data_IF_291748976920
#
_entry.id   IF_291748976920
#
_cell.length_a   1.000
_cell.length_b   1.000
_cell.length_c   1.000
_cell.angle_alpha   90.00
_cell.angle_beta   90.00
_cell.angle_gamma   90.00
#
_symmetry.space_group_name_H-M   'P 1'
#
loop_
_entity.id
_entity.type
_entity.pdbx_description
1 polymer ?
#
# COMPACT_ATOMS: atom_id res chain seq x y z
N UNK A 1 12.44 46.96 -4.39
CA UNK A 1 12.88 46.43 -5.61
C UNK A 1 11.81 45.05 -5.67
N UNK A 2 10.57 45.43 -5.58
CA UNK A 2 9.38 44.74 -6.11
C UNK A 2 8.60 45.75 -7.00
N UNK A 3 8.98 46.57 -7.65
CA UNK A 3 7.57 48.03 -8.28
C UNK A 3 7.93 47.80 -9.38
N UNK A 4 8.77 47.24 -10.32
CA UNK A 4 9.24 47.50 -11.41
C UNK A 4 9.35 46.16 -12.23
N UNK A 5 8.75 45.23 -11.96
CA UNK A 5 7.79 44.21 -13.35
C UNK A 5 6.75 44.18 -13.60
N UNK A 6 5.81 45.08 -12.90
CA UNK A 6 4.27 45.20 -13.46
C UNK A 6 4.12 45.90 -14.69
N UNK A 7 5.19 47.01 -15.49
CA UNK A 7 5.15 48.07 -16.02
C UNK A 7 5.57 47.81 -17.66
N UNK A 8 6.54 46.23 -17.44
CA UNK A 8 6.77 45.65 -18.71
C UNK A 8 6.16 45.10 -19.62
N UNK A 9 4.98 44.78 -19.14
CA UNK A 9 3.96 43.83 -19.44
C UNK A 9 2.86 44.72 -20.51
N UNK A 10 2.88 45.63 -20.45
CA UNK A 10 1.96 46.66 -21.12
C UNK A 10 2.13 47.32 -22.36
N UNK A 11 3.54 47.78 -22.37
CA UNK A 11 4.06 48.22 -23.39
C UNK A 11 3.96 47.71 -24.83
N UNK A 12 4.36 46.48 -24.79
CA UNK A 12 4.29 45.30 -25.70
C UNK A 12 3.20 45.54 -27.04
N UNK A 13 1.95 45.85 -26.57
CA UNK A 13 1.10 45.59 -27.34
C UNK A 13 0.57 46.69 -27.87
N UNK A 14 1.43 47.85 -28.46
CA UNK A 14 1.21 48.98 -29.25
C UNK A 14 1.55 49.13 -30.30
N UNK A 15 3.09 48.54 -31.26
CA UNK A 15 3.99 48.75 -31.85
C UNK A 15 3.78 47.84 -33.03
N UNK A 16 2.82 47.90 -33.96
CA UNK A 16 3.38 46.53 -34.92
C UNK A 16 2.37 46.72 -35.85
N UNK A 17 1.78 47.62 -36.06
CA UNK A 17 0.31 47.68 -37.21
C UNK A 17 1.34 48.70 -38.65
N UNK A 18 1.39 48.00 -39.62
CA UNK A 18 1.19 49.28 -41.13
C UNK A 18 2.99 48.46 -41.63
N UNK A 19 2.80 47.23 -42.31
CA UNK A 19 3.26 47.66 -43.87
C UNK A 19 3.19 46.52 -44.42
N UNK A 20 2.99 46.63 -45.51
CA UNK A 20 3.33 45.50 -46.70
C UNK A 20 2.36 43.97 -47.43
N UNK A 21 1.59 44.38 -48.18
CA UNK A 21 0.49 43.75 -48.97
C UNK A 21 1.28 43.24 -50.12
N UNK A 22 1.56 41.87 -50.26
CA UNK A 22 1.19 41.69 -52.02
C UNK A 22 0.46 39.95 -51.78
N UNK A 23 -0.73 40.56 -52.57
CA UNK A 23 -1.61 39.12 -52.64
C UNK A 23 -1.02 38.30 -53.67
N UNK A 24 -1.05 37.06 -53.70
CA UNK A 24 -1.27 35.52 -54.29
C UNK A 24 -2.64 35.13 -53.99
N UNK A 25 -3.10 34.68 -55.31
CA UNK A 25 -4.52 34.24 -54.90
C UNK A 25 -4.63 32.90 -54.59
N UNK A 26 -5.39 32.43 -53.83
CA UNK A 26 -5.66 30.87 -53.13
C UNK A 26 -7.08 30.80 -53.89
N UNK A 27 -7.56 29.53 -54.55
CA UNK A 27 -8.60 29.21 -55.04
C UNK A 27 -9.82 28.90 -54.08
N UNK A 28 -10.72 29.62 -54.18
CA UNK A 28 -11.62 28.79 -53.27
C UNK A 28 -12.49 27.75 -53.54
N UNK A 29 -12.37 26.64 -53.00
CA UNK A 29 -13.37 25.27 -53.54
C UNK A 29 -14.43 25.59 -51.78
N UNK A 30 -15.69 25.73 -52.84
CA UNK A 30 -16.73 25.37 -51.57
C UNK A 30 -17.12 24.01 -51.41
N UNK A 31 -17.17 23.96 -49.55
CA UNK A 31 -16.88 23.04 -49.00
C UNK A 31 -18.53 23.33 -48.94
N UNK A 32 -19.70 22.40 -49.36
CA UNK A 32 -21.28 21.64 -49.02
C UNK A 32 -20.70 21.26 -47.48
N UNK A 33 -21.68 22.17 -46.55
CA UNK A 33 -22.05 21.19 -45.75
C UNK A 33 -23.04 20.29 -45.49
N UNK A 34 -22.83 19.06 -44.89
CA UNK A 34 -23.46 17.54 -45.01
C UNK A 34 -23.80 18.02 -43.57
N UNK A 35 -24.64 17.86 -43.43
CA UNK A 35 -25.64 17.65 -42.02
C UNK A 35 -24.72 16.21 -41.68
N UNK A 36 -24.26 15.57 -40.81
CA UNK A 36 -24.34 14.76 -39.73
C UNK A 36 -24.98 15.03 -38.65
N UNK A 37 -26.43 13.96 -39.10
CA UNK A 37 -26.70 13.74 -37.42
C UNK A 37 -26.08 12.86 -36.44
N UNK A 38 -25.73 13.91 -35.43
CA UNK A 38 -25.44 13.00 -34.48
C UNK A 38 -26.01 12.21 -33.42
N UNK A 39 -26.14 10.77 -33.57
CA UNK A 39 -27.06 10.11 -32.79
C UNK A 39 -25.93 10.29 -31.32
N UNK A 40 -26.61 10.96 -30.70
CA UNK A 40 -26.60 10.97 -29.16
C UNK A 40 -26.94 10.00 -28.62
N UNK A 41 -25.94 8.70 -28.75
CA UNK A 41 -26.54 7.33 -27.91
C UNK A 41 -26.40 7.84 -26.62
N UNK A 42 -27.49 8.20 -25.83
CA UNK A 42 -27.67 8.07 -24.22
C UNK A 42 -27.15 6.69 -23.61
N UNK A 43 -26.41 6.63 -22.63
CA UNK A 43 -26.00 5.44 -21.95
C UNK A 43 -26.97 5.75 -21.08
N UNK A 44 -27.63 4.75 -21.34
CA UNK A 44 -28.67 4.46 -20.24
C UNK A 44 -27.81 3.64 -19.15
N UNK A 45 -26.96 4.02 -18.11
CA UNK A 45 -26.92 3.00 -17.02
C UNK A 45 -27.64 2.87 -16.59
N UNK A 46 -28.31 1.34 -16.59
CA UNK A 46 -29.18 0.99 -15.67
C UNK A 46 -28.30 0.95 -14.25
N UNK A 47 -28.12 1.30 -13.32
CA UNK A 47 -28.03 1.17 -12.07
C UNK A 47 -27.90 -0.09 -11.88
N UNK A 48 -26.91 -0.92 -11.87
CA UNK A 48 -26.81 -2.42 -11.30
C UNK A 48 -27.47 -2.49 -9.62
N UNK A 49 -28.47 -3.34 -9.42
CA UNK A 49 -29.02 -3.57 -7.62
C UNK A 49 -27.74 -4.40 -7.18
N UNK A 50 -27.03 -4.81 -7.98
CA UNK A 50 -25.99 -5.61 -7.18
C UNK A 50 -25.25 -4.80 -6.50
N UNK A 51 -25.06 -5.39 -5.36
CA UNK A 51 -24.31 -4.59 -3.94
C UNK A 51 -22.64 -4.32 -4.62
N UNK A 52 -21.98 -3.26 -4.03
CA UNK A 52 -20.93 -2.81 -4.02
C UNK A 52 -19.96 -3.66 -3.07
N UNK A 53 -19.23 -4.32 -3.30
CA UNK A 53 -18.82 -5.05 -2.12
C UNK A 53 -17.20 -5.32 -2.61
N UNK A 54 -16.16 -5.16 -1.14
CA UNK A 54 -14.99 -4.56 -1.45
C UNK A 54 -14.53 -6.28 -0.79
N UNK A 55 -13.56 -6.53 -1.17
CA UNK A 55 -12.54 -7.80 -0.50
C UNK A 55 -11.31 -6.95 -0.27
N UNK A 56 -10.33 -6.77 0.92
CA UNK A 56 -9.45 -5.89 1.02
C UNK A 56 -8.60 -6.37 2.21
N UNK A 57 -7.14 -6.14 2.08
CA UNK A 57 -5.93 -6.59 2.96
C UNK A 57 -6.88 -5.31 4.39
N UNK A 58 -6.18 -6.60 5.60
CA UNK A 58 -6.82 -6.11 6.61
C UNK A 58 -6.21 -4.57 6.76
N UNK A 59 -5.04 -4.86 6.63
CA UNK A 59 -4.38 -3.28 6.38
C UNK A 59 -5.00 -2.23 5.86
N UNK A 60 -5.90 -2.23 5.14
CA UNK A 60 -6.88 -1.12 4.50
C UNK A 60 -7.49 -0.82 5.28
N UNK A 61 -8.39 -1.71 6.50
CA UNK A 61 -9.25 -1.28 7.32
C UNK A 61 -9.63 0.48 7.25
N UNK A 62 -8.77 0.60 7.95
CA UNK A 62 -9.17 2.32 7.96
C UNK A 62 -9.17 3.41 7.27
N UNK A 63 -8.44 3.11 6.24
CA UNK A 63 -8.49 4.12 5.20
C UNK A 63 -9.49 3.93 3.85
N UNK A 64 -9.76 2.52 3.83
CA UNK A 64 -10.71 1.70 2.62
C UNK A 64 -12.44 2.44 3.26
N UNK A 65 -12.72 2.19 4.72
CA UNK A 65 -13.86 2.71 5.62
C UNK A 65 -13.84 3.95 5.50
N UNK A 66 -13.00 4.86 5.73
CA UNK A 66 -13.12 5.99 5.80
C UNK A 66 -13.42 6.66 3.67
N UNK A 67 -12.98 6.12 3.06
CA UNK A 67 -13.08 6.14 1.64
C UNK A 67 -14.41 5.39 1.29
N UNK A 68 -14.85 4.55 1.72
CA UNK A 68 -16.40 3.82 1.08
C UNK A 68 -17.42 5.15 2.08
N UNK A 69 -17.18 5.71 3.35
CA UNK A 69 -18.19 6.46 3.54
C UNK A 69 -18.31 7.71 2.67
N UNK A 70 -17.20 8.63 2.25
CA UNK A 70 -16.97 9.14 1.24
C UNK A 70 -17.70 8.95 -0.18
N UNK A 71 -17.56 7.97 -0.42
CA UNK A 71 -18.19 7.32 -1.96
C UNK A 71 -19.71 7.03 -1.97
N UNK A 72 -20.37 6.41 -0.86
CA UNK A 72 -21.36 6.38 -0.33
C UNK A 72 -21.87 8.07 -0.04
N UNK A 73 -21.63 8.70 0.23
CA UNK A 73 -22.17 10.29 0.61
C UNK A 73 -22.02 10.86 -0.87
N UNK A 74 -20.91 10.69 -1.79
CA UNK A 74 -21.37 11.09 -3.09
C UNK A 74 -22.05 10.40 -4.33
N UNK A 75 -22.30 8.93 -3.87
CA UNK A 75 -23.37 8.14 -4.67
C UNK A 75 -24.07 7.14 -3.65
N UNK A 76 -25.20 8.39 -3.32
CA UNK A 76 -26.05 7.13 -2.56
C UNK A 76 -27.15 6.17 -2.96
N UNK A 77 -27.01 6.04 -4.55
CA UNK A 77 -27.97 4.73 -4.80
C UNK A 77 -27.12 3.36 -5.16
N UNK A 78 -25.69 4.08 -4.39
CA UNK A 78 -24.91 2.55 -4.89
C UNK A 78 -25.60 1.51 -3.62
N UNK A 79 -25.51 0.77 -3.74
CA UNK A 79 -26.27 -0.55 -2.59
C UNK A 79 -24.73 -1.09 -1.77
N UNK A 80 -24.38 -0.42 -0.88
CA UNK A 80 -22.81 -1.45 -0.39
C UNK A 80 -23.56 -2.66 -0.02
N UNK A 81 -22.81 -3.69 -0.21
CA UNK A 81 -22.25 -4.57 0.79
C UNK A 81 -21.54 -4.65 1.97
N UNK A 82 -21.43 -6.09 2.27
CA UNK A 82 -20.22 -5.98 4.01
C UNK A 82 -18.92 -6.45 3.43
N UNK A 83 -17.92 -5.24 3.01
CA UNK A 83 -16.31 -5.54 3.10
C UNK A 83 -16.04 -6.68 3.90
N UNK A 84 -14.73 -7.35 3.19
CA UNK A 84 -14.02 -7.93 4.00
C UNK A 84 -12.70 -7.31 3.83
N UNK A 85 -12.63 -7.28 5.62
CA UNK A 85 -11.14 -6.94 5.33
C UNK A 85 -10.24 -8.66 6.26
N UNK A 86 -9.46 -9.10 5.56
CA UNK A 86 -8.61 -9.88 6.37
C UNK A 86 -7.16 -10.14 5.38
N UNK A 87 -6.60 -11.11 5.90
CA UNK A 87 -5.04 -11.36 4.86
C UNK A 87 -4.97 -11.28 3.72
N UNK A 88 -4.33 -10.69 2.98
CA UNK A 88 -4.53 -10.93 0.93
C UNK A 88 -4.57 -11.94 0.31
N UNK A 89 -4.29 -13.28 1.00
CA UNK A 89 -4.07 -13.91 0.60
C UNK A 89 -5.61 -15.00 1.02
N UNK A 90 -6.15 -14.38 2.13
CA UNK A 90 -7.31 -15.31 2.34
C UNK A 90 -8.62 -14.64 1.61
N UNK A 91 -8.35 -13.25 1.23
CA UNK A 91 -9.24 -12.71 0.70
C UNK A 91 -9.30 -12.77 -0.67
N UNK A 92 -8.29 -12.84 -1.69
CA UNK A 92 -7.85 -13.46 -2.83
C UNK A 92 -8.89 -14.90 -2.97
N UNK A 93 -8.29 -15.78 -2.21
CA UNK A 93 -9.08 -17.43 -1.96
C UNK A 93 -10.53 -17.04 -1.76
N UNK A 94 -11.09 -16.60 -1.58
CA UNK A 94 -12.26 -16.51 -0.76
C UNK A 94 -12.99 -15.60 -2.27
N UNK A 95 -12.47 -14.88 -3.33
CA UNK A 95 -12.96 -14.07 -4.42
C UNK A 95 -12.71 -15.33 -5.85
N UNK A 96 -11.75 -16.36 -5.24
CA UNK A 96 -11.39 -17.37 -6.07
C UNK A 96 -12.62 -18.57 -5.92
N UNK A 97 -13.14 -18.47 -5.30
CA UNK A 97 -14.68 -19.47 -4.78
C UNK A 97 -15.82 -18.71 -4.91
N UNK A 98 -16.10 -17.82 -4.47
CA UNK A 98 -17.23 -17.40 -4.00
C UNK A 98 -17.23 -16.20 -5.24
N UNK A 99 -16.56 -15.56 -5.30
CA UNK A 99 -16.93 -14.31 -7.03
C UNK A 99 -18.02 -13.00 -6.86
N UNK A 100 -17.54 -12.75 -5.53
CA UNK A 100 -18.70 -12.02 -4.62
C UNK A 100 -18.14 -10.37 -4.53
N UNK A 101 -16.70 -10.28 -4.92
CA UNK A 101 -16.26 -8.76 -4.32
C UNK A 101 -16.08 -7.76 -6.03
N UNK A 102 -16.66 -6.92 -6.04
CA UNK A 102 -16.51 -5.83 -7.00
C UNK A 102 -15.50 -5.18 -6.74
N UNK A 103 -14.63 -5.75 -6.35
CA UNK A 103 -12.83 -4.89 -5.87
C UNK A 103 -12.06 -5.83 -5.01
N UNK A 104 -10.96 -6.12 -5.29
CA UNK A 104 -10.01 -6.59 -4.49
C UNK A 104 -8.93 -5.59 -4.45
N UNK A 105 -8.40 -6.18 -3.21
CA UNK A 105 -7.31 -5.34 -2.94
C UNK A 105 -6.32 -5.88 -1.76
N UNK A 106 -4.66 -5.80 -1.89
CA UNK A 106 -3.69 -7.01 -1.79
C UNK A 106 -2.80 -5.88 -1.35
N UNK A 107 -2.05 -6.12 -0.07
CA UNK A 107 -0.88 -5.38 1.00
C UNK A 107 0.48 -5.79 -0.12
N UNK A 108 0.78 -7.07 -1.23
CA UNK A 108 1.53 -7.26 -1.16
C UNK A 108 1.17 -7.82 -2.96
N UNK A 109 2.41 -6.87 -4.46
CA UNK A 109 2.00 -7.71 -5.65
C UNK A 109 2.14 -8.87 -6.14
N UNK A 110 2.28 -9.99 -5.08
CA UNK A 110 2.12 -11.00 -5.93
C UNK A 110 1.05 -11.65 -5.47
N UNK A 111 0.40 -11.36 -4.64
CA UNK A 111 -0.75 -12.08 -3.80
C UNK A 111 -2.07 -11.91 -5.07
N UNK A 112 -2.56 -10.87 -5.79
CA UNK A 112 -3.36 -10.78 -6.74
C UNK A 112 -2.88 -11.82 -8.05
N UNK A 113 -1.84 -12.08 -8.86
CA UNK A 113 -1.68 -12.41 -9.93
C UNK A 113 -1.23 -13.85 -9.46
N UNK A 114 -0.66 -14.37 -8.01
CA UNK A 114 -0.66 -16.06 -7.86
C UNK A 114 -1.84 -16.64 -7.93
N UNK A 115 -3.23 -15.67 -7.08
CA UNK A 115 -4.52 -16.48 -6.86
C UNK A 115 -5.09 -16.42 -7.61
N UNK A 116 -5.33 -14.70 -8.84
CA UNK A 116 -6.48 -14.38 -9.44
C UNK A 116 -6.31 -14.69 -11.00
N UNK A 117 -4.84 -14.29 -11.28
CA UNK A 117 -4.73 -14.29 -12.43
C UNK A 117 -4.51 -16.14 -13.06
N UNK A 118 -4.38 -16.35 -14.51
CA UNK A 118 -5.78 -15.07 -15.16
C UNK A 118 -7.06 -15.56 -15.30
N UNK A 119 -7.36 -16.53 -14.27
CA UNK A 119 -8.77 -16.93 -14.13
C UNK A 119 -9.87 -16.00 -13.91
N UNK A 120 -9.48 -14.73 -13.03
CA UNK A 120 -10.52 -14.56 -12.27
C UNK A 120 -10.38 -12.66 -12.10
N UNK A 121 -8.40 -12.67 -12.70
CA UNK A 121 -8.56 -11.24 -13.30
C UNK A 121 -7.19 -11.69 -14.09
N UNK A 122 -7.11 -10.15 -14.63
CA UNK A 122 -5.86 -10.40 -15.75
C UNK A 122 -5.04 -8.80 -15.63
N UNK A 123 -5.17 -8.08 -14.58
CA UNK A 123 -4.53 -7.13 -13.95
C UNK A 123 -4.57 -6.07 -12.64
N UNK A 124 -3.87 -6.18 -12.04
CA UNK A 124 -3.44 -5.58 -10.58
C UNK A 124 -2.75 -3.97 -10.83
N UNK A 125 -3.31 -3.09 -9.68
CA UNK A 125 -3.04 -1.50 -10.01
C UNK A 125 -2.61 -1.35 -8.58
N UNK A 126 -0.94 -1.27 -8.84
CA UNK A 126 -0.54 -0.71 -7.40
C UNK A 126 -0.64 1.13 -6.89
N UNK A 127 -1.22 1.13 -6.40
CA UNK A 127 -1.56 2.51 -5.77
C UNK A 127 -1.24 3.25 -4.61
N UNK A 128 -0.28 2.23 -3.85
CA UNK A 128 0.29 3.04 -2.47
C UNK A 128 1.23 1.99 -1.98
N UNK A 129 2.17 2.68 -1.15
CA UNK A 129 3.32 2.39 -0.50
C UNK A 129 2.76 2.80 1.22
N UNK A 130 3.18 1.74 1.67
CA UNK A 130 3.23 1.92 3.29
C UNK A 130 4.63 1.05 3.67
N UNK A 131 5.12 0.89 5.01
CA UNK A 131 6.63 0.39 5.73
C UNK A 131 5.81 -0.60 7.20
N UNK A 132 6.64 -1.34 6.96
CA UNK A 132 6.78 -2.06 7.92
C UNK A 132 7.15 -1.42 9.44
N UNK A 133 6.53 -1.40 10.50
CA UNK A 133 6.76 -0.92 11.35
C UNK A 133 6.60 -1.78 12.69
N UNK A 134 7.09 -1.68 14.04
CA UNK A 134 7.03 -2.71 15.36
C UNK A 134 6.01 -2.09 16.07
N UNK A 135 4.89 -2.44 16.54
CA UNK A 135 4.04 -1.81 17.59
C UNK A 135 4.80 -2.80 18.89
N UNK A 136 5.01 -1.73 19.77
CA UNK A 136 5.85 -1.92 21.20
C UNK A 136 4.81 -1.61 22.18
N UNK A 137 4.55 -2.13 23.34
CA UNK A 137 4.02 -2.72 24.62
C UNK A 137 4.32 -1.74 25.43
N UNK A 138 3.94 -0.34 26.30
CA UNK A 138 4.96 0.30 26.51
C UNK A 138 4.72 0.17 28.26
N UNK A 139 3.55 -0.77 28.77
CA UNK A 139 3.45 -1.44 30.35
C UNK A 139 4.90 -2.80 30.36
N UNK A 140 5.65 -2.58 29.08
CA UNK A 140 6.57 -3.48 29.68
C UNK A 140 7.71 -2.99 29.87
N UNK A 141 8.93 -3.07 30.72
CA UNK A 141 10.31 -2.89 30.72
C UNK A 141 10.82 -2.43 29.51
N UNK A 142 10.90 -3.67 28.71
CA UNK A 142 11.28 -3.56 27.50
C UNK A 142 11.08 -3.07 26.06
N UNK A 143 9.66 -3.14 26.38
CA UNK A 143 9.32 -2.05 25.59
C UNK A 143 9.27 -0.58 25.54
N UNK A 144 9.51 0.01 26.82
CA UNK A 144 9.95 1.31 27.45
C UNK A 144 11.49 1.56 26.81
N UNK A 145 12.45 0.25 27.18
CA UNK A 145 13.80 0.81 26.50
C UNK A 145 13.95 0.91 25.05
N UNK A 146 13.12 -0.14 24.42
CA UNK A 146 13.01 -0.40 23.18
C UNK A 146 12.97 1.40 22.44
N UNK A 147 11.60 1.23 22.82
CA UNK A 147 10.99 3.08 22.37
C UNK A 147 12.10 4.18 22.97
N UNK A 148 13.04 4.18 24.31
CA UNK A 148 13.96 4.92 24.03
C UNK A 148 15.03 5.14 23.40
N UNK A 149 15.59 3.73 23.42
CA UNK A 149 16.59 3.52 22.11
C UNK A 149 16.14 4.18 20.50
N UNK A 150 14.75 4.18 20.45
CA UNK A 150 14.25 4.46 18.91
C UNK A 150 14.11 5.63 19.13
N UNK A 151 13.79 6.71 20.47
CA UNK A 151 14.13 7.75 20.14
C UNK A 151 15.47 8.57 19.79
N UNK A 152 16.15 8.16 20.86
CA UNK A 152 17.65 8.23 20.42
C UNK A 152 18.27 8.37 19.31
N UNK A 153 18.23 6.72 18.61
CA UNK A 153 18.06 6.88 16.86
C UNK A 153 17.99 8.24 16.07
N UNK A 154 16.44 8.43 16.72
CA UNK A 154 15.90 10.10 15.81
C UNK A 154 16.56 10.95 15.90
N UNK A 155 17.82 10.74 17.07
CA UNK A 155 18.23 12.25 16.68
C UNK A 155 19.86 11.87 16.64
N UNK A 156 20.26 10.43 16.33
CA UNK A 156 21.73 10.20 15.72
C UNK A 156 21.77 10.48 13.91
N UNK A 157 22.75 10.22 13.57
CA UNK A 157 22.97 11.06 12.39
C UNK A 157 22.76 8.98 11.76
N UNK A 158 22.11 9.02 10.66
CA UNK A 158 21.78 7.74 10.20
C UNK A 158 23.11 7.27 9.66
N UNK A 159 23.39 5.58 9.87
CA UNK A 159 24.25 4.83 9.43
C UNK A 159 25.83 5.29 10.00
N UNK A 160 25.75 6.32 11.05
CA UNK A 160 26.85 6.43 12.16
C UNK A 160 26.80 5.16 12.81
N UNK A 161 28.52 5.34 13.62
CA UNK A 161 28.67 3.94 14.40
C UNK A 161 27.65 4.15 15.52
N UNK A 162 27.69 5.19 16.25
CA UNK A 162 26.63 5.42 17.20
C UNK A 162 25.12 5.00 17.13
N UNK A 163 24.58 5.15 15.59
CA UNK A 163 23.07 5.23 15.61
C UNK A 163 22.97 3.81 14.76
N UNK A 164 24.25 2.60 14.41
CA UNK A 164 23.95 1.47 14.33
C UNK A 164 24.55 0.66 15.19
N UNK A 165 25.10 1.33 16.40
CA UNK A 165 24.98 0.63 17.72
C UNK A 165 23.29 0.71 18.01
N UNK A 166 22.94 1.95 18.45
CA UNK A 166 21.54 2.06 18.84
C UNK A 166 20.94 1.09 18.56
N UNK A 167 20.62 0.61 16.74
CA UNK A 167 19.60 -0.24 16.14
C UNK A 167 19.99 -1.60 16.64
N UNK A 168 21.31 -1.96 16.71
CA UNK A 168 21.74 -3.53 16.72
C UNK A 168 21.30 -3.52 18.29
N UNK A 169 21.22 -2.54 19.49
CA UNK A 169 20.46 -2.90 20.91
C UNK A 169 19.14 -2.73 20.68
N UNK A 170 18.52 -2.04 20.06
CA UNK A 170 16.80 -2.15 19.69
C UNK A 170 16.76 -3.82 19.71
N UNK A 171 17.20 -4.14 18.14
CA UNK A 171 17.00 -5.47 17.85
C UNK A 171 17.80 -6.82 18.39
N UNK A 172 18.37 -6.39 19.36
CA UNK A 172 18.91 -7.41 20.52
C UNK A 172 18.15 -7.32 21.23
N UNK A 173 17.08 -6.55 22.03
CA UNK A 173 16.05 -6.86 22.91
C UNK A 173 14.95 -7.24 22.53
N UNK A 174 14.59 -6.75 21.01
CA UNK A 174 13.36 -8.11 20.38
C UNK A 174 13.54 -9.27 20.15
N UNK A 175 14.64 -9.96 19.51
CA UNK A 175 14.98 -10.62 19.03
C UNK A 175 15.56 -11.87 19.98
N UNK A 176 16.60 -11.38 20.42
CA UNK A 176 17.41 -12.09 21.67
C UNK A 176 17.03 -12.09 22.68
N UNK A 177 16.62 -10.82 23.59
CA UNK A 177 15.99 -11.25 24.99
C UNK A 177 15.21 -12.55 25.19
N UNK A 178 15.44 -12.97 26.47
CA UNK A 178 14.44 -14.62 27.10
C UNK A 178 13.69 -13.67 27.11
N UNK A 179 13.14 -12.80 27.66
CA UNK A 179 12.35 -12.37 28.63
C UNK A 179 11.09 -11.86 27.70
N UNK A 180 11.58 -11.29 26.28
CA UNK A 180 10.23 -10.91 25.75
C UNK A 180 10.34 -11.85 24.64
N UNK A 181 8.54 -11.76 23.94
CA UNK A 181 8.11 -12.66 22.60
C UNK A 181 7.25 -11.83 21.96
N UNK A 182 7.54 -12.19 20.54
CA UNK A 182 7.22 -11.29 19.41
C UNK A 182 6.17 -11.83 18.82
N UNK A 183 5.10 -11.06 18.35
CA UNK A 183 3.45 -11.39 17.81
C UNK A 183 4.17 -11.32 16.17
N UNK A 184 3.67 -12.14 15.45
CA UNK A 184 3.67 -12.47 13.93
C UNK A 184 2.51 -12.65 13.42
N UNK A 185 2.40 -12.57 12.02
CA UNK A 185 1.19 -13.01 11.34
C UNK A 185 1.98 -14.10 10.58
N UNK A 186 0.64 -15.25 10.37
CA UNK A 186 0.96 -16.57 9.28
C UNK A 186 1.43 -15.89 7.79
N UNK A 187 2.56 -16.32 7.10
CA UNK A 187 2.99 -16.37 6.00
C UNK A 187 2.18 -16.18 4.91
N UNK A 188 1.26 -17.24 4.99
CA UNK A 188 0.73 -18.06 3.85
C UNK A 188 -0.87 -17.25 3.69
N UNK A 189 -1.27 -16.52 4.64
CA UNK A 189 -2.44 -16.20 4.42
C UNK A 189 -2.10 -13.88 5.02
N UNK A 190 -1.35 -14.10 4.90
CA UNK A 190 -0.96 -12.20 5.07
C UNK A 190 0.11 -12.38 5.00
N UNK A 191 0.36 -11.20 4.07
CA UNK A 191 1.96 -10.67 3.55
C UNK A 191 2.69 -10.48 4.61
N UNK A 192 2.07 -9.93 5.65
CA UNK A 192 2.59 -8.80 6.94
C UNK A 192 3.71 -9.76 7.78
N UNK A 193 3.17 -11.11 7.48
CA UNK A 193 3.82 -12.10 8.19
C UNK A 193 5.29 -12.81 7.66
N UNK A 194 5.34 -12.84 6.44
CA UNK A 194 6.23 -13.20 5.35
C UNK A 194 7.63 -11.65 5.69
N UNK A 195 6.73 -10.41 5.63
CA UNK A 195 7.47 -9.47 5.86
C UNK A 195 8.28 -8.86 6.71
N UNK A 196 7.62 -9.22 8.35
CA UNK A 196 7.96 -9.45 9.16
C UNK A 196 9.19 -9.92 9.52
N UNK A 197 9.41 -11.45 8.94
CA UNK A 197 10.67 -12.07 8.53
C UNK A 197 11.78 -11.46 7.62
N UNK A 198 11.53 -10.76 6.79
CA UNK A 198 12.10 -10.32 6.20
C UNK A 198 12.62 -9.17 6.61
N UNK A 199 11.88 -8.15 7.49
CA UNK A 199 12.76 -7.35 8.64
C UNK A 199 14.01 -7.99 8.76
N UNK A 200 13.95 -9.09 10.23
CA UNK A 200 14.50 -9.87 10.77
C UNK A 200 15.83 -10.16 9.66
N UNK A 201 15.34 -10.35 8.93
CA UNK A 201 16.51 -10.96 7.98
C UNK A 201 17.69 -9.62 7.27
N UNK A 202 16.74 -8.47 7.28
CA UNK A 202 17.52 -7.69 6.81
C UNK A 202 17.99 -6.69 7.89
N UNK A 203 17.33 -6.36 9.30
CA UNK A 203 18.67 -6.35 10.09
C UNK A 203 19.38 -6.70 10.48
N UNK A 204 19.62 -8.37 10.61
CA UNK A 204 21.06 -9.16 10.74
C UNK A 204 21.94 -8.89 9.66
N UNK A 205 21.40 -8.69 8.62
CA UNK A 205 22.00 -8.63 6.96
C UNK A 205 23.56 -7.35 7.39
N UNK A 206 22.18 -5.88 7.80
CA UNK A 206 22.19 -4.90 7.90
C UNK A 206 23.66 -4.94 8.89
N UNK A 207 23.20 -5.25 10.41
CA UNK A 207 23.58 -4.65 11.55
C UNK A 207 24.83 -5.57 12.37
N UNK A 208 24.94 -7.15 11.81
CA UNK A 208 25.43 -8.29 11.61
C UNK A 208 26.09 -8.64 10.93
N UNK A 209 26.02 -8.36 9.72
CA UNK A 209 26.28 -8.94 8.46
C UNK A 209 26.57 -10.55 8.62
N UNK A 210 25.08 -10.68 9.14
CA UNK A 210 24.79 -12.36 8.90
C UNK A 210 22.69 -12.21 8.66
N UNK A 211 22.55 -12.33 7.81
CA UNK A 211 21.14 -12.40 7.45
C UNK A 211 19.80 -13.33 8.64
N UNK A 212 20.90 -14.28 8.91
CA UNK A 212 19.78 -15.31 9.68
C UNK A 212 19.77 -14.70 11.47
N UNK A 213 21.06 -14.34 11.57
CA UNK A 213 21.60 -13.47 12.83
C UNK A 213 19.81 -13.59 13.87
N UNK A 214 19.37 -12.65 13.37
CA UNK A 214 17.94 -12.18 14.42
C UNK A 214 17.03 -13.25 14.07
N UNK A 215 16.77 -13.66 12.97
CA UNK A 215 15.22 -14.76 12.02
C UNK A 215 15.53 -16.28 12.93
N UNK A 216 16.97 -16.26 13.03
CA UNK A 216 16.92 -17.69 13.46
C UNK A 216 16.96 -17.35 15.10
N UNK A 217 17.44 -16.54 16.04
CA UNK A 217 16.94 -16.30 17.46
C UNK A 217 15.29 -16.11 17.35
N UNK A 218 14.36 -15.44 16.39
CA UNK A 218 13.16 -15.59 16.69
C UNK A 218 12.54 -16.94 16.44
N UNK A 219 12.91 -17.15 14.88
CA UNK A 219 11.89 -18.43 14.54
C UNK A 219 12.32 -19.93 14.45
N UNK A 220 13.79 -20.46 15.22
CA UNK A 220 14.26 -21.51 15.90
C UNK A 220 13.85 -21.56 17.32
N UNK A 221 12.95 -20.75 17.87
CA UNK A 221 12.53 -21.06 18.87
C UNK A 221 11.39 -20.66 19.23
N UNK A 222 10.41 -21.87 19.50
CA UNK A 222 8.56 -21.36 19.40
C UNK A 222 8.21 -21.03 20.53
N UNK A 223 8.90 -20.62 21.41
CA UNK A 223 8.87 -19.68 22.69
C UNK A 223 9.02 -18.29 22.80
N UNK A 224 9.57 -18.02 21.53
CA UNK A 224 10.10 -16.59 21.25
C UNK A 224 9.12 -16.09 21.08
N UNK A 225 7.94 -16.51 19.59
CA UNK A 225 7.14 -15.62 18.56
C UNK A 225 5.49 -16.48 19.26
N UNK A 226 4.82 -15.54 18.87
CA UNK A 226 3.13 -16.23 18.83
C UNK A 226 3.05 -15.69 17.79
N UNK A 227 1.97 -16.57 16.54
CA UNK A 227 1.92 -16.88 15.30
C UNK A 227 0.33 -16.21 15.59
N UNK A 228 -0.22 -15.46 14.41
CA UNK A 228 -2.17 -15.64 14.21
C UNK A 228 -1.95 -15.52 12.85
N UNK A 229 -3.40 -15.46 12.38
CA UNK A 229 -3.69 -15.04 11.07
C UNK A 229 -3.54 -14.13 10.33
N UNK A 230 -3.86 -12.97 11.60
CA UNK A 230 -3.83 -11.02 11.71
C UNK A 230 -2.94 -10.75 12.76
N UNK A 231 -2.83 -9.27 12.57
CA UNK A 231 -2.66 -8.79 13.49
C UNK A 231 -3.27 -8.13 14.42
N UNK A 232 -4.65 -8.22 14.17
CA UNK A 232 -5.57 -8.08 15.11
C UNK A 232 -5.92 -8.72 16.27
N UNK A 233 -5.73 -10.45 16.17
CA UNK A 233 -5.48 -11.04 16.84
C UNK A 233 -4.54 -10.79 18.16
N UNK A 234 -3.09 -10.49 17.47
CA UNK A 234 -1.72 -10.14 18.15
C UNK A 234 -1.98 -8.77 19.19
N UNK A 235 -2.68 -7.95 18.59
CA UNK A 235 -3.22 -6.86 19.39
C UNK A 235 -4.12 -7.16 20.68
N UNK A 236 -4.74 -8.10 20.63
CA UNK A 236 -5.68 -8.52 21.93
C UNK A 236 -4.72 -9.23 22.48
N UNK A 237 -4.00 -9.93 22.57
CA UNK A 237 -2.52 -10.94 23.38
C UNK A 237 -2.03 -9.60 23.81
N UNK A 238 -1.48 -8.65 23.19
CA UNK A 238 -0.49 -7.50 23.74
C UNK A 238 -1.67 -6.60 25.26
N UNK A 239 -2.51 -6.16 25.01
CA UNK A 239 -3.81 -5.84 25.40
C UNK A 239 -4.16 -6.45 26.49
N UNK A 240 -4.69 -8.05 26.53
CA UNK A 240 -5.09 -8.76 27.76
C UNK A 240 -4.01 -9.27 28.58
N UNK A 241 -2.89 -9.21 28.45
CA UNK A 241 -1.79 -9.23 29.32
C UNK A 241 -0.32 -9.63 29.21
N UNK A 242 0.04 -8.46 28.39
CA UNK A 242 1.21 -7.99 27.99
C UNK A 242 2.11 -9.32 27.37
N UNK A 243 1.51 -10.54 26.77
CA UNK A 243 2.13 -11.72 26.59
C UNK A 243 3.00 -11.93 24.99
N UNK A 244 2.95 -10.51 24.30
CA UNK A 244 3.49 -10.14 23.36
C UNK A 244 4.11 -8.73 23.77
N UNK A 245 5.12 -8.77 23.34
CA UNK A 245 4.97 -7.62 23.63
C UNK A 245 6.30 -6.40 22.64
N UNK A 246 6.55 -6.95 21.46
CA UNK A 246 6.59 -6.32 20.36
C UNK A 246 5.73 -7.41 18.92
N UNK A 247 5.08 -6.26 18.18
CA UNK A 247 4.01 -7.05 17.22
C UNK A 247 4.90 -6.54 15.70
N UNK A 248 6.04 -7.49 15.77
CA UNK A 248 6.68 -7.36 13.70
C UNK A 248 5.52 -7.20 12.65
N UNK A 249 4.18 -7.77 12.38
CA UNK A 249 3.69 -7.88 11.41
C UNK A 249 2.83 -6.88 11.44
N UNK A 250 3.00 -5.81 11.53
CA UNK A 250 2.25 -4.48 11.23
C UNK A 250 2.84 -3.39 10.52
N UNK A 251 1.83 -2.71 9.23
CA UNK A 251 2.54 -1.38 8.80
C UNK A 251 2.14 -0.02 9.16
N UNK A 252 2.43 0.86 9.16
CA UNK A 252 2.57 1.83 9.25
C UNK A 252 1.32 2.43 9.22
N UNK A 253 0.02 1.79 8.24
CA UNK A 253 -1.07 2.12 7.83
C UNK A 253 -2.38 1.32 9.11
N UNK A 254 -1.94 0.52 9.74
CA UNK A 254 -2.72 0.18 10.81
C UNK A 254 -2.29 0.30 12.13
N UNK A 255 -1.13 0.34 12.38
CA UNK A 255 -0.76 0.83 13.16
C UNK A 255 -0.84 2.20 13.83
N UNK A 256 -0.77 2.97 12.74
CA UNK A 256 -1.15 4.38 13.18
C UNK A 256 -2.74 4.35 14.29
N UNK A 257 -3.79 4.17 13.40
CA UNK A 257 -5.10 3.45 14.12
C UNK A 257 -5.14 3.24 15.16
N UNK A 258 -4.66 1.79 15.28
CA UNK A 258 -5.17 0.85 16.10
C UNK A 258 -4.34 1.43 17.20
N UNK A 259 -2.75 2.05 17.46
CA UNK A 259 -2.18 2.92 18.51
C UNK A 259 -3.02 3.49 19.22
N UNK A 260 -3.60 4.48 18.41
CA UNK A 260 -4.43 5.37 19.24
C UNK A 260 -5.85 4.86 19.62
N UNK A 261 -6.00 4.17 19.09
CA UNK A 261 -7.54 3.38 19.73
C UNK A 261 -7.18 2.37 20.64
N UNK A 262 -6.00 2.08 21.01
CA UNK A 262 -5.95 1.39 22.39
C UNK A 262 -5.25 2.10 23.31
N UNK A 263 -4.96 3.50 22.98
CA UNK A 263 -4.08 4.49 24.29
C UNK A 263 -5.06 4.72 24.64
N UNK A 264 -6.49 5.36 23.49
CA UNK A 264 -7.73 5.69 24.22
C UNK A 264 -8.80 4.87 25.21
N UNK A 265 -7.99 3.47 25.28
CA UNK A 265 -8.62 2.61 26.08
C UNK A 265 -7.68 2.64 26.92
N UNK A 266 -6.78 3.30 28.03
CA UNK A 266 -6.02 3.22 28.94
C UNK A 266 -4.63 2.30 28.58
N UNK A 267 -4.69 1.62 27.60
CA UNK A 267 -3.29 1.10 27.48
C UNK A 267 -2.07 1.63 26.56
N UNK A 268 -1.23 1.58 27.54
CA UNK A 268 -0.08 2.72 26.90
C UNK A 268 0.67 1.40 26.20
N UNK A 269 0.27 2.10 24.32
CA UNK A 269 1.27 1.12 23.72
C UNK A 269 1.32 2.08 22.45
N UNK A 270 2.60 2.01 21.83
CA UNK A 270 3.29 2.92 20.62
C UNK A 270 3.35 2.14 18.98
N UNK A 271 3.97 2.55 18.34
CA UNK A 271 4.99 1.93 17.07
C UNK A 271 6.18 2.79 16.98
N UNK A 272 7.08 2.15 16.89
CA UNK A 272 8.50 2.75 15.70
C UNK A 272 8.59 2.39 14.58
N UNK A 273 8.78 3.45 14.21
CA UNK A 273 9.27 3.33 12.69
C UNK A 273 11.32 2.67 12.54
N UNK A 274 10.94 2.19 11.43
CA UNK A 274 12.36 1.09 10.95
C UNK A 274 13.21 2.18 10.31
N UNK A 275 14.32 1.63 9.83
CA UNK A 275 15.64 2.38 8.88
C UNK A 275 15.08 2.42 7.77
N UNK A 276 14.59 2.79 6.54
CA UNK A 276 14.51 2.49 5.28
C UNK A 276 14.91 1.25 3.99
N UNK A 277 16.14 1.04 4.52
CA UNK A 277 16.99 -0.12 4.51
C UNK A 277 16.35 -1.50 5.08
N UNK A 278 15.38 -1.61 6.14
CA UNK A 278 15.26 -2.79 6.41
C UNK A 278 13.44 -2.73 6.81
N UNK A 279 12.76 -1.13 6.42
CA UNK A 279 11.75 -1.12 6.69
C UNK A 279 10.40 -1.82 5.60
N UNK A 280 10.60 -2.18 4.46
CA UNK A 280 10.23 -2.64 3.01
C UNK A 280 9.46 -1.06 2.77
N UNK A 281 10.08 -0.25 2.90
CA UNK A 281 8.70 1.16 2.95
C UNK A 281 9.20 1.72 1.54
N UNK A 282 10.36 1.60 1.09
CA UNK A 282 11.17 2.64 0.11
C UNK A 282 11.28 2.03 -1.06
N UNK A 283 10.90 1.81 -2.09
CA UNK A 283 11.67 1.74 -3.43
C UNK A 283 12.91 2.01 -3.89
N UNK A 284 13.37 2.85 -3.36
CA UNK A 284 15.05 2.80 -3.48
C UNK A 284 15.57 2.00 -3.00
N UNK A 285 15.16 0.61 -1.99
CA UNK A 285 15.93 -0.27 -1.69
C UNK A 285 15.28 -1.56 -1.71
N UNK A 286 14.97 -1.43 -3.04
CA UNK A 286 14.17 -2.80 -3.70
C UNK A 286 15.66 -3.88 -3.94
N UNK A 287 16.33 -3.33 -4.44
CA UNK A 287 17.66 -4.41 -4.53
C UNK A 287 18.33 -4.28 -3.40
N UNK A 288 18.52 -4.00 -2.21
CA UNK A 288 18.93 -4.20 -0.78
C UNK A 288 17.87 -5.10 -0.38
N UNK A 289 16.67 -5.15 -0.28
CA UNK A 289 15.42 -6.05 0.42
C UNK A 289 15.60 -7.46 -0.82
N UNK A 290 16.38 -7.21 -1.98
CA UNK A 290 16.19 -8.57 -2.62
C UNK A 290 17.69 -9.24 -2.08
N UNK A 291 18.37 -8.55 -1.41
CA UNK A 291 19.54 -9.68 -0.85
C UNK A 291 18.99 -10.93 0.09
N UNK A 292 18.18 -10.86 0.70
CA UNK A 292 17.39 -12.32 1.45
C UNK A 292 15.96 -12.52 0.55
N UNK A 293 15.62 -13.47 1.48
CA UNK A 293 13.90 -14.16 1.13
C UNK A 293 13.82 -14.82 2.12
N UNK A 294 12.89 -15.01 2.36
CA UNK A 294 11.99 -16.13 3.54
C UNK A 294 11.07 -17.57 3.10
N UNK A 295 11.85 -18.07 3.26
CA UNK A 295 11.21 -19.46 3.65
C UNK A 295 10.14 -19.92 4.38
N UNK A 296 9.00 -20.40 4.11
CA UNK A 296 8.35 -21.25 5.19
C UNK A 296 7.95 -22.24 5.01
N UNK A 297 7.61 -23.55 5.90
CA UNK A 297 6.71 -24.11 5.77
C UNK A 297 5.61 -25.08 6.38
N UNK A 298 4.77 -24.82 6.24
CA UNK A 298 3.33 -25.36 6.97
C UNK A 298 2.28 -26.25 6.16
N UNK A 299 1.67 -27.26 7.16
CA UNK A 299 1.27 -28.05 6.59
C UNK A 299 1.61 -29.17 5.64
N UNK A 300 3.00 -29.11 4.95
CA UNK A 300 3.62 -29.83 4.35
C UNK A 300 3.73 -28.96 2.72
N UNK A 301 3.05 -27.81 2.88
CA UNK A 301 3.90 -26.95 1.80
C UNK A 301 4.36 -26.00 2.17
N UNK A 302 5.63 -25.57 1.29
CA UNK A 302 6.69 -24.65 1.98
C UNK A 302 6.96 -23.54 0.35
N UNK A 303 6.81 -22.60 0.97
CA UNK A 303 6.57 -21.32 -0.06
C UNK A 303 7.86 -20.54 0.44
N UNK A 304 8.59 -19.95 -1.12
CA UNK A 304 9.83 -18.76 -0.42
C UNK A 304 9.32 -17.48 -1.47
N UNK A 305 9.32 -16.35 -0.19
CA UNK A 305 8.78 -15.60 -0.50
C UNK A 305 10.27 -14.51 -0.83
N UNK A 306 9.94 -13.64 -1.98
CA UNK A 306 11.10 -12.38 -1.72
C UNK A 306 10.62 -11.26 -0.95
N UNK A 307 11.91 -10.88 -0.54
CA UNK A 307 11.57 -9.43 0.20
C UNK A 307 11.21 -7.70 -0.72
N UNK A 308 9.61 -8.25 -0.83
CA UNK A 308 9.43 -6.82 -1.82
C UNK A 308 8.94 -5.75 -0.75
N UNK A 309 9.15 -4.31 -1.56
CA UNK A 309 8.05 -3.55 -0.58
C UNK A 309 7.09 -3.52 -0.34
N UNK A 310 6.07 -2.93 0.56
CA UNK A 310 4.80 -3.02 1.24
C UNK A 310 4.32 -2.08 -0.20
N UNK A 311 4.02 -2.48 -0.98
CA UNK A 311 3.33 -1.98 -2.40
C UNK A 311 1.37 -2.55 -1.87
N UNK A 312 0.45 -1.88 -1.92
CA UNK A 312 -0.59 -2.01 -2.16
C UNK A 312 -1.37 -1.59 -3.43
N UNK A 313 -2.07 -3.22 -3.87
CA UNK A 313 -2.31 -3.45 -5.24
C UNK A 313 -4.19 -3.68 -5.42
N UNK A 314 -4.71 -3.55 -6.17
CA UNK A 314 -6.03 -3.54 -6.38
C UNK A 314 -6.66 -3.99 -7.60
N UNK A 315 -7.72 -4.74 -8.50
CA UNK A 315 -8.47 -4.95 -9.47
C UNK A 315 -9.95 -5.02 -9.20
N UNK A 316 -10.14 -5.13 -10.60
CA UNK A 316 -11.45 -5.24 -10.31
C UNK A 316 -11.84 -6.83 -10.97
N UNK A 317 -12.30 -8.01 -10.79
CA UNK A 317 -12.48 -9.23 -10.67
C UNK A 317 -13.44 -9.39 -11.95
N UNK A 318 -13.21 -10.31 -13.28
CA UNK A 318 -14.13 -10.16 -13.99
C UNK A 318 -15.42 -10.58 -13.85
N UNK A 319 -15.68 -10.96 -12.54
CA UNK A 319 -17.12 -11.45 -12.17
C UNK A 319 -17.57 -10.26 -11.71
N UNK A 320 -16.80 -9.09 -11.15
CA UNK A 320 -17.20 -8.17 -10.44
C UNK A 320 -19.09 -8.04 -10.56
N UNK A 321 -19.99 -8.00 -9.49
CA UNK A 321 -21.52 -8.06 -9.30
C UNK A 321 -21.55 -6.91 -9.48
N UNK A 322 -20.92 -5.40 -9.31
CA UNK A 322 -20.55 -4.25 -9.55
C UNK A 322 -19.46 -3.34 -10.48
N UNK A 323 -19.39 -3.78 -11.06
CA UNK A 323 -17.94 -3.00 -12.03
C UNK A 323 -17.78 -1.43 -12.10
N UNK A 324 -19.17 -0.84 -12.17
CA UNK A 324 -19.30 0.39 -12.48
C UNK A 324 -18.86 0.98 -10.95
N UNK A 325 -19.47 0.72 -9.92
CA UNK A 325 -19.40 0.80 -8.63
C UNK A 325 -17.78 1.48 -8.72
N UNK A 326 -16.85 -0.34 -8.76
CA UNK A 326 -15.81 -0.38 -8.56
C UNK A 326 -14.58 0.86 -9.35
N UNK A 327 -15.21 1.13 -10.21
CA UNK A 327 -14.52 1.92 -11.32
C UNK A 327 -14.67 3.32 -10.45
N UNK A 328 -15.68 3.79 -9.67
CA UNK A 328 -16.16 4.84 -9.42
C UNK A 328 -15.27 5.23 -8.07
N UNK A 329 -15.21 3.81 -7.19
CA UNK A 329 -14.31 4.14 -5.85
C UNK A 329 -13.09 4.40 -6.22
N UNK A 330 -12.52 3.03 -7.71
CA UNK A 330 -11.34 3.37 -8.27
C UNK A 330 -10.88 5.57 -8.50
N UNK A 331 -11.93 5.70 -9.14
CA UNK A 331 -11.87 7.41 -9.31
C UNK A 331 -11.87 8.35 -8.03
N UNK A 332 -12.22 7.81 -6.89
CA UNK A 332 -11.90 7.99 -6.06
C UNK A 332 -10.73 8.22 -4.80
N UNK A 333 -10.54 7.13 -5.16
CA UNK A 333 -9.10 6.34 -4.60
C UNK A 333 -7.61 7.47 -4.93
N UNK A 334 -7.92 7.52 -6.54
CA UNK A 334 -6.98 8.09 -7.28
C UNK A 334 -6.80 9.81 -7.25
N UNK A 335 -8.36 10.51 -6.85
CA UNK A 335 -8.24 11.57 -6.78
C UNK A 335 -7.65 12.16 -5.21
N UNK A 336 -7.27 13.88 -5.47
CA UNK A 336 -6.69 14.41 -4.29
C UNK A 336 -7.20 14.59 -2.96
N UNK A 337 -8.67 14.05 -3.37
CA UNK A 337 -9.60 13.56 -1.75
C UNK A 337 -8.99 12.17 -1.29
N UNK A 338 -9.06 10.88 -1.78
CA UNK A 338 -8.59 9.95 -1.52
C UNK A 338 -7.25 9.45 -1.46
N UNK A 339 -6.78 10.80 -1.76
CA UNK A 339 -4.57 10.16 -1.93
C UNK A 339 -4.40 11.01 -0.53
N UNK A 340 -5.70 11.91 -0.17
CA UNK A 340 -5.32 12.61 1.25
C UNK A 340 -5.68 11.36 2.29
N UNK A 341 -6.85 10.78 1.96
CA UNK A 341 -7.33 9.62 3.26
C UNK A 341 -6.17 8.88 3.38
N UNK A 342 -5.34 8.35 2.15
CA UNK A 342 -4.21 7.61 2.30
C UNK A 342 -2.62 7.98 3.29
N UNK A 343 -2.95 8.91 2.72
CA UNK A 343 -1.58 9.56 3.59
C UNK A 343 -1.87 9.92 5.15
N UNK A 344 -2.91 10.01 4.97
CA UNK A 344 -3.44 10.06 6.64
C UNK A 344 -3.14 9.14 7.52
N UNK A 345 -3.02 7.70 6.74
CA UNK A 345 -2.85 6.47 7.38
C UNK A 345 -1.81 6.11 6.80
N UNK A 346 -0.67 6.66 6.87
CA UNK A 346 0.26 6.41 6.60
C UNK A 346 0.73 5.62 4.85
N UNK A 347 -0.14 5.75 4.21
CA UNK A 347 0.02 4.96 3.15
C UNK A 347 0.44 6.36 2.08
N UNK A 348 1.77 6.40 1.16
CA UNK A 348 1.95 7.28 0.30
C UNK A 348 1.49 6.79 -1.22
N UNK A 349 0.67 7.36 -1.69
CA UNK A 349 0.14 7.43 -2.92
C UNK A 349 1.27 7.01 -3.91
N UNK A 350 1.02 6.45 -4.93
CA UNK A 350 1.69 5.71 -6.00
C UNK A 350 0.52 6.73 -7.27
N UNK A 351 1.67 7.59 -7.70
CA UNK A 351 1.43 8.64 -8.72
C UNK A 351 2.08 8.84 -10.13
N UNK A 352 1.82 8.44 -11.46
CA UNK A 352 0.24 7.42 -11.73
C UNK A 352 0.45 6.56 -11.37
N UNK A 353 -0.70 5.68 -10.88
CA UNK A 353 -0.68 4.25 -10.65
C UNK A 353 -0.29 3.18 -11.43
N UNK A 354 0.49 2.41 -10.62
CA UNK A 354 1.50 1.07 -11.59
C UNK A 354 0.31 0.16 -11.92
N UNK A 355 0.22 -0.61 -13.38
CA UNK A 355 -0.63 -1.60 -13.80
C UNK A 355 0.32 -2.75 -14.34
N UNK A 356 0.69 -3.73 -13.64
CA UNK A 356 0.70 -4.69 -13.60
C UNK A 356 0.00 -5.87 -14.52
N UNK A 357 0.11 -6.75 -15.55
CA UNK A 357 -0.46 -7.63 -16.59
C UNK A 357 -1.06 -6.57 -17.39
N UNK A 358 -2.29 -7.45 -17.97
CA UNK A 358 -2.96 -6.87 -19.00
C UNK A 358 -3.25 -5.08 -19.06
N UNK A 359 -2.50 -4.43 -19.37
CA UNK A 359 -3.28 -2.54 -19.15
C UNK A 359 -4.21 -2.14 -19.97
N UNK A 360 -4.38 -3.48 -21.59
CA UNK A 360 -5.73 -2.98 -22.23
C UNK A 360 -7.11 -3.05 -21.71
N UNK A 361 -6.67 -3.86 -20.55
CA UNK A 361 -8.13 -4.45 -20.03
C UNK A 361 -8.69 -3.47 -18.73
N UNK A 362 -7.37 -2.88 -18.68
CA UNK A 362 -7.98 -1.72 -17.32
C UNK A 362 -8.90 -0.62 -18.39
N UNK A 363 -10.28 -0.38 -17.37
CA UNK A 363 -11.24 0.42 -17.64
C UNK A 363 -10.96 1.74 -18.04
N UNK A 364 -11.57 2.21 -19.25
CA UNK A 364 -11.03 3.72 -20.10
C UNK A 364 -11.49 4.78 -18.91
N UNK A 365 -11.80 5.01 -18.17
CA UNK A 365 -12.05 6.09 -17.27
C UNK A 365 -10.72 6.09 -15.91
N UNK A 366 -10.06 4.89 -15.96
CA UNK A 366 -9.04 4.76 -14.63
C UNK A 366 -7.67 4.94 -15.87
N UNK A 367 -7.31 4.54 -16.87
CA UNK A 367 -6.19 5.11 -18.06
C UNK A 367 -5.51 6.21 -17.82
N UNK A 368 -6.06 7.44 -17.31
CA UNK A 368 -5.91 8.82 -17.48
C UNK A 368 -4.83 8.77 -16.05
N UNK A 369 -5.19 8.11 -14.90
CA UNK A 369 -4.50 7.59 -13.42
C UNK A 369 -3.85 6.80 -13.11
N UNK A 370 -3.00 5.99 -14.50
CA UNK A 370 -2.31 4.77 -14.57
C UNK A 370 -1.59 4.87 -15.47
N UNK A 371 -0.48 4.25 -15.61
CA UNK A 371 0.72 3.93 -16.61
C UNK A 371 0.78 2.14 -16.58
N UNK A 372 1.28 1.69 -17.51
CA UNK A 372 1.79 -0.21 -17.70
C UNK A 372 3.05 -0.17 -17.02
N UNK A 373 3.59 -1.09 -16.35
CA UNK A 373 4.75 -1.66 -15.35
C UNK A 373 6.19 -1.03 -16.96
N UNK A 374 5.80 -1.92 -17.87
CA UNK A 374 6.58 -1.05 -18.67
C UNK A 374 7.01 0.04 -18.99
N UNK A 375 6.60 0.75 -18.55
CA UNK A 375 6.83 2.26 -18.38
C UNK A 375 7.70 2.70 -17.53
N UNK A 376 7.78 1.79 -16.15
CA UNK A 376 8.54 1.91 -14.56
C UNK A 376 8.97 0.78 -14.45
N UNK A 377 9.90 0.54 -15.34
CA UNK A 377 10.98 -0.79 -15.56
C UNK A 377 11.50 -0.70 -14.13
N UNK A 378 11.90 0.41 -13.23
CA UNK A 378 12.55 0.32 -12.10
C UNK A 378 11.92 -0.68 -10.69
N UNK A 379 10.28 -0.93 -11.01
CA UNK A 379 9.63 -1.17 -10.02
C UNK A 379 9.47 -2.73 -10.75
N UNK A 380 10.20 -3.18 -11.84
CA UNK A 380 9.81 -4.82 -12.39
C UNK A 380 10.18 -5.77 -11.90
N UNK A 381 11.23 -5.43 -10.90
CA UNK A 381 11.35 -6.98 -10.18
C UNK A 381 10.40 -7.09 -8.55
N UNK A 382 9.77 -5.91 -8.41
CA UNK A 382 8.92 -6.42 -7.71
C UNK A 382 7.46 -6.85 -7.91
N UNK A 383 7.25 -7.36 -9.21
CA UNK A 383 6.03 -7.93 -9.53
C UNK A 383 6.52 -9.03 -10.38
N UNK A 384 5.10 -10.36 -10.53
CA UNK A 384 5.89 -11.77 -10.78
C UNK A 384 6.27 -11.57 -12.04
#
# INVERSE_FOLDING_TARGET
MWLYLAVGLIIGLAIGAGVGYVAVPRKTAAITATKVSATTTTMTSTASSAPFTIGAAGTLKFSFSQLLSMYKAYNPSIVEGQPLFAGSGEVAQKEATTQVFSLVASADTTTIPSVLFPKYASYEIAFGVTQMVVIVDLETPAGREVYSLWRQAQQETPMSAEWNQTWERIFDIIALNSSTVVGVSNPFTDPSGYQAQCVLRLAGLAFMHNASYYWDAVYNNVNKYQMRNTEIDLLTLMYANSSVQFILSAYMSNAMPQTEAYQAKGFNMTYITLPPFINLGNMSYVNFYHQVNVTWTELGQTKTFACNPVVYTTTIPFSAPNQQAAIGFLLLLFSPAGQRVLESYGINPIVPAVVYGNYSAVPAPLKPFTVPLANESYLSSIFP
#
